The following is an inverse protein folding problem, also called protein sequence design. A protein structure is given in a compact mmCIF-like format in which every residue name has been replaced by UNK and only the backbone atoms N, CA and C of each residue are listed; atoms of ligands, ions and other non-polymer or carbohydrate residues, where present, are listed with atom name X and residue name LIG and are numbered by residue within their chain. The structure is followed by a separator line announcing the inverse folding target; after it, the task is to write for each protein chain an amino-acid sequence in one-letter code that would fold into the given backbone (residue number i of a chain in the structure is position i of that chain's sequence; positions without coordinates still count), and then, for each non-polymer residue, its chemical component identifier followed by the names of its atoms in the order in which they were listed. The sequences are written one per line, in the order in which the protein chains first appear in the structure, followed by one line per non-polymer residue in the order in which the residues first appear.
data_IF_175312434349
#
_entry.id   IF_175312434349
#
_cell.length_a   1.000
_cell.length_b   1.000
_cell.length_c   1.000
_cell.angle_alpha   90.00
_cell.angle_beta   90.00
_cell.angle_gamma   90.00
#
_symmetry.space_group_name_H-M   'P 1'
#
loop_
_entity.id
_entity.type
_entity.pdbx_description
1 polymer ?
#
# COMPACT_ATOMS: atom_id res chain seq x y z
N UNK A 1 -7.68 15.23 -29.86
CA UNK A 1 -7.75 15.53 -28.63
C UNK A 1 -8.21 14.40 -27.54
N UNK A 2 -9.40 13.72 -27.53
CA UNK A 2 -9.83 12.90 -26.85
C UNK A 2 -8.78 12.07 -26.41
N UNK A 3 -8.00 10.83 -27.84
CA UNK A 3 -7.42 9.58 -28.21
C UNK A 3 -6.20 9.77 -26.75
N UNK A 4 -5.23 11.05 -26.86
CA UNK A 4 -4.59 11.49 -25.94
C UNK A 4 -4.71 11.52 -24.69
N UNK A 5 -6.05 11.70 -24.48
CA UNK A 5 -6.71 11.71 -22.87
C UNK A 5 -6.57 10.37 -22.59
N UNK A 6 -7.53 9.33 -23.09
CA UNK A 6 -7.47 7.93 -23.36
C UNK A 6 -6.04 7.41 -22.90
N UNK A 7 -5.10 7.70 -23.72
CA UNK A 7 -4.17 6.86 -23.45
C UNK A 7 -2.91 7.35 -22.26
N UNK A 8 -3.30 8.73 -21.97
CA UNK A 8 -2.66 9.04 -20.98
C UNK A 8 -3.41 8.47 -19.53
N UNK A 9 -4.82 8.04 -19.41
CA UNK A 9 -5.52 7.55 -18.25
C UNK A 9 -4.88 6.08 -18.12
N UNK A 10 -5.08 5.20 -19.61
CA UNK A 10 -4.26 4.01 -19.31
C UNK A 10 -2.86 3.95 -19.25
N UNK A 11 -1.95 5.00 -19.44
CA UNK A 11 -0.50 4.91 -18.50
C UNK A 11 -0.90 4.95 -17.10
N UNK A 12 -1.60 6.17 -16.41
CA UNK A 12 -1.39 6.14 -15.17
C UNK A 12 -2.09 5.10 -14.50
N UNK A 13 -3.14 4.67 -15.30
CA UNK A 13 -3.36 3.45 -14.72
C UNK A 13 -2.89 2.28 -14.29
N UNK A 14 -1.54 1.77 -15.08
CA UNK A 14 -0.36 0.90 -15.32
C UNK A 14 0.68 1.07 -14.61
N UNK A 15 0.51 2.66 -14.10
CA UNK A 15 1.70 3.07 -12.82
C UNK A 15 1.01 2.49 -11.66
N UNK A 16 0.08 2.98 -11.74
CA UNK A 16 -1.22 3.01 -10.64
C UNK A 16 -0.84 1.49 -9.80
N UNK A 17 -1.27 0.46 -10.93
CA UNK A 17 -1.04 -0.72 -10.68
C UNK A 17 0.57 -1.34 -10.47
N UNK A 18 1.26 -1.20 -11.23
CA UNK A 18 2.98 -1.17 -10.34
C UNK A 18 3.12 -0.71 -9.39
N UNK A 19 2.23 0.68 -8.87
CA UNK A 19 2.63 1.07 -6.92
C UNK A 19 1.56 0.23 -6.45
N UNK A 20 0.49 -0.44 -6.55
CA UNK A 20 -0.16 -1.45 -5.78
C UNK A 20 0.23 -2.88 -5.52
N UNK A 21 0.92 -3.27 -6.76
CA UNK A 21 1.40 -4.64 -6.25
C UNK A 21 2.88 -4.40 -5.66
N UNK A 22 3.55 -3.52 -5.77
CA UNK A 22 4.63 -3.47 -4.92
C UNK A 22 4.02 -3.03 -3.46
N UNK A 23 3.74 -2.51 -3.32
CA UNK A 23 2.66 -2.17 -1.97
C UNK A 23 2.39 -3.42 -1.35
N UNK A 24 1.24 -4.31 -2.17
CA UNK A 24 1.00 -5.61 -1.27
C UNK A 24 2.46 -6.19 -1.30
N UNK A 25 3.19 -6.48 -2.29
CA UNK A 25 3.99 -7.64 -1.75
C UNK A 25 5.07 -7.35 -1.02
N UNK A 26 5.33 -6.33 -0.35
CA UNK A 26 5.96 -5.29 0.74
C UNK A 26 4.94 -5.49 2.02
N UNK A 27 3.75 -4.98 1.94
CA UNK A 27 2.87 -5.22 3.10
C UNK A 27 3.35 -6.75 3.49
N UNK A 28 2.75 -7.76 2.65
CA UNK A 28 2.38 -9.32 2.71
C UNK A 28 3.70 -9.29 3.55
N UNK A 29 5.48 -8.78 3.56
CA UNK A 29 6.42 -9.21 3.69
C UNK A 29 6.56 -8.99 5.52
N UNK A 30 5.83 -8.06 6.08
CA UNK A 30 5.61 -7.89 7.30
C UNK A 30 5.77 -8.38 8.46
N UNK A 31 4.54 -9.45 8.38
CA UNK A 31 3.94 -10.45 8.81
C UNK A 31 4.80 -11.64 9.11
N UNK A 32 5.83 -11.66 7.92
CA UNK A 32 7.12 -12.78 8.17
C UNK A 32 8.33 -12.64 9.00
N UNK A 33 8.72 -11.31 8.63
CA UNK A 33 9.60 -10.99 9.63
C UNK A 33 9.43 -10.62 11.06
N UNK A 34 7.88 -10.06 11.24
CA UNK A 34 7.63 -9.55 12.68
C UNK A 34 7.49 -11.57 12.96
N UNK A 35 6.82 -12.27 12.39
CA UNK A 35 6.53 -13.54 13.08
C UNK A 35 7.99 -14.45 13.57
N UNK A 36 9.10 -13.98 12.65
CA UNK A 36 10.18 -14.73 12.74
C UNK A 36 11.14 -13.79 13.84
N UNK A 37 10.98 -12.40 14.22
CA UNK A 37 11.42 -11.83 15.37
C UNK A 37 10.77 -12.39 16.55
N UNK A 38 9.12 -12.48 16.43
CA UNK A 38 8.21 -13.48 17.77
C UNK A 38 8.93 -14.64 18.38
N UNK A 39 9.11 -15.36 17.43
CA UNK A 39 9.71 -16.70 17.57
C UNK A 39 11.68 -16.85 17.89
N UNK A 40 12.01 -15.56 18.32
CA UNK A 40 13.67 -15.59 18.33
C UNK A 40 14.76 -15.16 17.59
N UNK A 41 14.18 -15.17 16.31
CA UNK A 41 14.99 -14.46 15.11
C UNK A 41 15.28 -13.04 15.51
N UNK A 42 16.07 -12.52 16.64
CA UNK A 42 15.80 -10.88 16.55
C UNK A 42 16.57 -9.63 15.43
N UNK A 43 17.66 -10.69 14.32
CA UNK A 43 17.80 -10.13 13.31
C UNK A 43 16.84 -9.82 12.01
N UNK A 44 15.39 -10.30 12.53
CA UNK A 44 14.57 -9.67 11.64
C UNK A 44 13.94 -8.84 11.99
N UNK A 45 13.88 -8.05 13.29
CA UNK A 45 13.71 -7.21 13.74
C UNK A 45 14.00 -5.79 13.25
N UNK A 46 15.40 -6.03 12.47
CA UNK A 46 15.88 -5.04 11.18
C UNK A 46 15.34 -4.81 9.95
N UNK A 47 15.29 -5.91 9.55
CA UNK A 47 14.33 -7.03 8.55
C UNK A 47 12.65 -6.07 8.36
N UNK A 48 11.97 -6.23 9.14
CA UNK A 48 10.64 -5.61 9.82
C UNK A 48 10.84 -3.89 9.92
N UNK A 49 12.04 -3.43 10.44
CA UNK A 49 11.92 -1.94 10.48
C UNK A 49 12.74 -1.42 8.76
N UNK A 50 13.38 -1.99 8.40
CA UNK A 50 13.91 -1.83 6.57
C UNK A 50 12.29 -2.12 6.32
N UNK A 51 11.42 -2.87 6.15
CA UNK A 51 10.42 -3.45 5.61
C UNK A 51 9.18 -2.44 5.62
N UNK A 52 9.10 -1.69 6.86
CA UNK A 52 8.24 -0.96 7.19
C UNK A 52 9.24 0.39 6.33
N UNK A 53 9.81 0.95 6.50
CA UNK A 53 10.22 2.06 5.55
C UNK A 53 9.60 2.08 4.14
N UNK A 54 10.30 0.72 3.68
CA UNK A 54 9.75 0.51 2.41
C UNK A 54 8.00 0.97 2.00
N UNK A 55 7.64 -0.22 2.89
CA UNK A 55 5.79 0.17 2.84
C UNK A 55 5.31 1.30 2.76
N UNK A 56 6.03 2.24 4.04
CA UNK A 56 5.76 3.33 4.54
C UNK A 56 6.08 4.18 3.22
N UNK A 57 7.22 4.16 2.30
CA UNK A 57 7.50 5.29 1.19
C UNK A 57 7.04 4.75 -0.03
N UNK A 58 6.76 3.30 0.25
CA UNK A 58 5.43 3.00 -1.06
C UNK A 58 4.58 3.32 -1.02
N UNK A 59 3.57 3.74 -0.40
CA UNK A 59 2.28 4.18 0.06
C UNK A 59 2.31 5.78 0.24
N UNK A 60 3.17 6.29 0.26
CA UNK A 60 3.08 7.68 0.08
C UNK A 60 3.55 8.39 -1.19
N UNK A 61 4.41 7.30 -2.35
CA UNK A 61 4.67 7.38 -3.47
C UNK A 61 3.47 7.36 -4.24
N UNK A 62 2.56 5.96 -3.66
CA UNK A 62 1.29 5.43 -4.72
C UNK A 62 0.35 6.51 -4.38
N UNK A 63 0.15 7.69 -3.77
CA UNK A 63 -0.54 8.44 -3.24
C UNK A 63 -0.59 9.72 -4.75
N UNK A 64 0.95 9.87 -5.25
CA UNK A 64 0.81 10.48 -6.41
C UNK A 64 0.11 9.87 -7.80
N UNK A 65 0.25 8.95 -8.12
CA UNK A 65 -0.20 8.01 -9.45
C UNK A 65 -1.58 8.26 -9.15
N UNK A 66 -2.41 7.56 -7.56
CA UNK A 66 -3.62 7.52 -7.78
C UNK A 66 -4.44 9.35 -7.28
N UNK A 67 -3.55 10.28 -7.64
CA UNK A 67 -4.08 11.12 -7.46
C UNK A 67 -4.23 11.93 -8.82
N UNK A 68 -2.92 11.64 -9.95
CA UNK A 68 -3.04 11.86 -11.01
C UNK A 68 -4.31 11.07 -11.47
N UNK A 69 -4.23 9.54 -11.65
CA UNK A 69 -5.66 8.95 -12.27
C UNK A 69 -6.91 9.55 -11.88
N UNK A 70 -6.86 10.04 -10.06
CA UNK A 70 -8.53 10.73 -10.46
C UNK A 70 -8.97 12.46 -11.01
N UNK A 71 -7.54 13.08 -11.20
CA UNK A 71 -7.48 14.79 -11.17
C UNK A 71 -7.50 14.09 -13.35
N UNK A 72 -7.22 13.27 -13.20
CA UNK A 72 -7.25 13.12 -15.28
C UNK A 72 -8.96 12.19 -15.39
N UNK A 73 -9.58 12.31 -15.06
CA UNK A 73 -11.46 12.01 -14.81
C UNK A 73 -11.22 10.29 -14.57
N UNK A 74 -11.00 9.83 -14.01
CA UNK A 74 -10.34 8.36 -13.45
C UNK A 74 -11.13 8.00 -12.07
N UNK A 75 -11.31 6.81 -11.97
CA UNK A 75 -12.52 6.54 -10.10
C UNK A 75 -11.45 7.24 -9.13
N UNK A 76 -11.98 7.82 -8.10
CA UNK A 76 -11.44 8.60 -6.86
C UNK A 76 -11.19 7.80 -5.66
N UNK A 77 -11.69 6.70 -5.94
CA UNK A 77 -11.56 5.70 -4.56
C UNK A 77 -10.25 5.05 -4.03
N UNK A 78 -9.62 4.76 -5.14
CA UNK A 78 -7.56 4.92 -5.06
C UNK A 78 -7.16 5.73 -4.63
N UNK A 79 -7.66 6.54 -4.44
CA UNK A 79 -7.13 7.82 -3.97
C UNK A 79 -6.92 7.99 -2.30
N UNK A 80 -8.66 7.69 -2.23
CA UNK A 80 -8.56 7.50 -0.49
C UNK A 80 -8.32 6.21 -0.30
N UNK A 81 -8.86 5.39 -0.71
CA UNK A 81 -7.75 3.99 0.11
C UNK A 81 -6.46 4.55 0.26
N UNK A 82 -5.70 4.96 -1.00
CA UNK A 82 -3.94 5.08 -0.66
C UNK A 82 -4.18 5.89 0.70
N UNK A 83 -4.75 7.34 0.69
CA UNK A 83 -4.29 7.87 1.86
C UNK A 83 -5.29 7.25 3.07
N UNK A 84 -5.65 6.24 3.09
CA UNK A 84 -6.35 5.68 4.28
C UNK A 84 -4.93 4.71 4.50
N UNK A 85 -4.44 4.10 3.69
CA UNK A 85 -3.31 2.95 3.62
C UNK A 85 -1.98 4.45 4.35
N UNK A 86 -1.64 5.29 3.50
CA UNK A 86 -0.16 5.66 3.93
C UNK A 86 -0.89 5.98 5.94
N UNK A 87 -1.94 6.70 5.75
CA UNK A 87 -2.16 7.53 7.13
C UNK A 87 -1.98 6.27 8.25
N UNK A 88 -2.83 5.13 7.90
CA UNK A 88 -2.75 3.95 8.71
C UNK A 88 -1.16 3.13 8.82
N UNK A 89 -0.72 3.24 8.07
CA UNK A 89 1.14 2.66 8.13
C UNK A 89 1.88 3.61 8.99
N UNK A 90 1.24 5.04 8.47
CA UNK A 90 2.06 5.66 9.50
C UNK A 90 1.83 5.77 11.34
N UNK A 91 0.41 5.68 11.48
CA UNK A 91 0.40 4.95 12.54
C UNK A 91 0.48 3.88 13.57
N UNK A 92 1.07 2.94 12.52
CA UNK A 92 1.77 1.70 12.62
C UNK A 92 3.25 1.53 12.63
N UNK A 93 3.69 2.67 12.29
CA UNK A 93 5.31 2.72 12.22
C UNK A 93 5.34 3.31 13.84
N UNK A 94 4.49 4.36 14.15
CA UNK A 94 4.56 4.83 15.46
C UNK A 94 4.27 3.42 17.05
N UNK A 95 2.82 3.28 16.25
CA UNK A 95 2.58 1.45 17.24
C UNK A 95 3.69 0.84 17.40
N UNK A 96 4.22 0.62 16.40
CA UNK A 96 5.89 -0.40 16.39
C UNK A 96 7.19 0.31 17.28
N UNK A 97 7.45 1.21 16.98
CA UNK A 97 8.61 2.07 17.80
C UNK A 97 7.76 2.29 19.20
N UNK A 98 6.35 2.71 19.59
CA UNK A 98 6.06 2.43 21.25
C UNK A 98 5.75 1.09 22.01
N UNK A 99 5.95 0.14 20.49
CA UNK A 99 5.83 -1.71 21.30
C UNK A 99 4.54 -1.56 21.48
N UNK A 100 3.49 -1.00 20.81
CA UNK A 100 2.45 -1.14 21.42
C UNK A 100 1.47 -1.97 20.69
N UNK A 101 1.99 -3.45 21.13
CA UNK A 101 2.15 -4.31 20.24
C UNK A 101 0.12 -4.87 20.54
N UNK A 102 -0.71 -4.62 20.87
CA UNK A 102 -2.04 -4.75 21.07
C UNK A 102 -3.28 -4.11 19.94
N UNK A 103 -2.08 -2.71 19.83
CA UNK A 103 -2.43 -1.89 18.73
C UNK A 103 -2.23 -2.11 17.00
N UNK A 104 -0.36 -2.40 17.27
CA UNK A 104 0.43 -2.69 16.10
C UNK A 104 -0.40 -3.68 15.54
N UNK A 105 -0.34 -5.09 15.86
CA UNK A 105 -0.51 -6.18 15.71
C UNK A 105 -1.90 -6.13 15.32
N UNK A 106 -3.19 -5.92 15.34
CA UNK A 106 -4.33 -6.20 14.90
C UNK A 106 -4.47 -5.04 13.61
N UNK A 107 -3.70 -3.72 13.71
CA UNK A 107 -3.73 -2.79 12.89
C UNK A 107 -3.03 -2.99 11.33
N UNK A 108 -1.97 -3.72 11.67
CA UNK A 108 -1.48 -4.66 10.35
C UNK A 108 -2.11 -5.68 9.65
N UNK A 109 -2.49 -6.42 10.16
CA UNK A 109 -3.70 -7.66 9.55
C UNK A 109 -4.78 -6.76 9.13
N UNK A 110 -5.59 -5.66 9.62
CA UNK A 110 -6.12 -4.79 8.82
C UNK A 110 -5.81 -3.79 7.35
N UNK A 111 -4.93 -3.63 7.39
CA UNK A 111 -3.73 -2.65 6.67
C UNK A 111 -3.39 -3.88 5.62
N UNK A 112 -2.91 -4.93 5.62
CA UNK A 112 -2.41 -6.22 4.40
C UNK A 112 -4.06 -6.31 4.23
N UNK A 113 -4.90 -6.61 5.08
CA UNK A 113 -6.33 -7.11 4.26
C UNK A 113 -6.78 -5.87 3.44
N UNK A 114 -6.63 -4.22 3.50
CA UNK A 114 -7.07 -2.91 2.85
C UNK A 114 -5.76 -3.19 1.63
N UNK A 115 -4.90 -3.30 1.41
CA UNK A 115 -3.99 -3.07 0.79
C UNK A 115 -4.14 -4.48 -0.41
N UNK A 116 -4.67 -5.52 0.08
CA UNK A 116 -5.11 -6.43 -1.04
C UNK A 116 -6.38 -6.16 -1.98
N UNK A 117 -7.58 -5.53 -0.46
CA UNK A 117 -8.63 -5.01 -1.21
C UNK A 117 -8.35 -3.85 -2.43
N UNK A 118 -7.51 -3.02 -2.36
CA UNK A 118 -6.75 -1.90 -3.02
C UNK A 118 -6.29 -2.51 -4.70
N UNK A 119 -5.54 -3.84 -4.07
CA UNK A 119 -4.97 -4.64 -5.13
C UNK A 119 -5.92 -5.06 -6.05
N UNK A 120 -6.79 -5.95 -5.75
CA UNK A 120 -8.05 -6.47 -6.58
C UNK A 120 -9.10 -5.33 -6.91
N UNK A 121 -8.74 -4.42 -6.51
CA UNK A 121 -10.07 -3.82 -7.03
C UNK A 121 -9.29 -2.83 -8.26
N UNK A 122 -8.07 -2.45 -8.36
CA UNK A 122 -7.50 -1.82 -9.46
C UNK A 122 -7.31 -2.99 -10.06
N UNK A 123 -6.66 -3.73 -10.32
CA UNK A 123 -6.66 -4.97 -11.19
C UNK A 123 -8.06 -5.31 -12.31
N UNK A 124 -8.96 -4.90 -11.31
CA UNK A 124 -10.53 -5.22 -11.75
C UNK A 124 -11.21 -4.06 -12.30
N UNK A 125 -10.53 -3.15 -12.52
CA UNK A 125 -10.63 -1.15 -13.17
C UNK A 125 -9.88 -1.32 -14.14
N UNK A 126 -10.77 -1.22 -15.00
CA UNK A 126 -10.94 -1.33 -16.52
C UNK A 126 -11.40 -3.10 -17.45
N UNK A 127 -11.11 -3.84 -16.32
CA UNK A 127 -11.97 -4.91 -17.05
C UNK A 127 -12.83 -5.43 -17.44
N UNK A 128 -14.22 -4.33 -16.78
CA UNK A 128 -15.35 -4.09 -16.99
C UNK A 128 -15.61 -3.56 -18.29
N UNK A 129 -15.98 -3.93 -19.88
CA UNK A 129 -16.31 -3.86 -20.53
C UNK A 129 -17.85 -3.56 -20.87
#
# INVERSE_FOLDING_TARGET
MAEAVLTRGRTLLVVLRVFVTVHAVAILGQPVFAGRYLIGDYGMLAMHELGANIVSTVALAQLVPAALYWWRGGVQWPFWASLLLAGGETAQYFAGQAGALDLHIPLGVALVAIALGVLFGIWRTGARR
#
